data_IF_010537789306
#
_entry.id   IF_010537789306
#
_cell.length_a   1.000
_cell.length_b   1.000
_cell.length_c   1.000
_cell.angle_alpha   90.00
_cell.angle_beta   90.00
_cell.angle_gamma   90.00
#
_symmetry.space_group_name_H-M   'P 1'
#
loop_
_entity.id
_entity.type
_entity.pdbx_description
1 polymer ?
#
# COMPACT_ATOMS: atom_id res chain seq x y z
N UNK A 1 -2.40 -11.24 -10.28
CA UNK A 1 -0.79 -10.96 -10.90
C UNK A 1 -1.24 -10.25 -12.13
N UNK A 2 -0.73 -8.87 -12.25
CA UNK A 2 -0.65 -8.58 -13.72
C UNK A 2 0.10 -9.13 -14.43
N UNK A 3 0.30 -9.41 -15.79
CA UNK A 3 1.24 -10.61 -16.14
C UNK A 3 2.17 -9.35 -16.71
N UNK A 4 3.57 -9.18 -16.36
CA UNK A 4 4.46 -8.57 -16.66
C UNK A 4 4.96 -8.75 -18.03
N UNK A 5 4.68 -8.33 -19.22
CA UNK A 5 5.00 -8.39 -20.39
C UNK A 5 6.04 -7.39 -21.11
N UNK A 6 6.82 -7.21 -22.24
CA UNK A 6 8.22 -6.45 -22.66
C UNK A 6 7.50 -5.38 -22.56
N UNK A 7 6.54 -4.61 -23.30
CA UNK A 7 5.03 -4.05 -23.85
C UNK A 7 5.09 -2.62 -22.70
N UNK A 8 4.97 -3.64 -21.35
CA UNK A 8 4.67 -2.86 -20.19
C UNK A 8 6.09 -2.11 -19.37
N UNK A 9 7.23 -3.18 -19.66
CA UNK A 9 8.66 -2.43 -19.66
C UNK A 9 8.94 -1.81 -20.14
N UNK A 10 8.95 -1.90 -21.58
CA UNK A 10 9.33 -0.60 -22.76
C UNK A 10 9.80 0.58 -22.33
N UNK A 11 8.77 1.21 -21.73
CA UNK A 11 9.36 2.81 -21.66
C UNK A 11 10.08 2.78 -20.66
N UNK A 12 10.69 1.72 -19.86
CA UNK A 12 11.50 2.11 -18.59
C UNK A 12 13.31 1.75 -19.31
N UNK A 13 13.08 1.07 -20.78
CA UNK A 13 14.70 0.20 -21.08
C UNK A 13 15.25 1.79 -21.80
N UNK A 14 16.44 2.19 -20.32
CA UNK A 14 17.17 2.68 -21.44
C UNK A 14 18.07 2.16 -22.02
N UNK A 15 18.69 0.93 -21.85
CA UNK A 15 19.43 0.42 -22.51
C UNK A 15 19.39 -1.05 -22.13
N UNK A 16 19.77 -2.46 -23.22
CA UNK A 16 19.74 -3.59 -23.08
C UNK A 16 20.65 -3.86 -24.04
N UNK A 17 21.91 -4.64 -23.93
CA UNK A 17 22.67 -5.06 -24.60
C UNK A 17 22.79 -6.73 -24.12
N UNK A 18 22.70 -7.71 -25.28
CA UNK A 18 23.53 -9.09 -24.84
C UNK A 18 24.94 -9.09 -24.60
N UNK A 19 25.70 -9.96 -23.79
CA UNK A 19 26.70 -10.37 -23.26
C UNK A 19 26.90 -12.24 -23.23
N UNK A 20 27.32 -12.52 -24.49
CA UNK A 20 27.42 -13.92 -24.45
C UNK A 20 25.46 -14.34 -24.77
N UNK A 21 25.51 -15.29 -23.67
CA UNK A 21 24.10 -15.60 -23.00
C UNK A 21 23.28 -14.69 -21.85
N UNK A 22 23.97 -13.81 -21.91
CA UNK A 22 23.06 -12.83 -20.88
C UNK A 22 22.93 -11.58 -21.33
N UNK A 23 21.50 -11.37 -20.86
CA UNK A 23 20.97 -9.88 -21.42
C UNK A 23 21.49 -9.20 -20.32
N UNK A 24 21.80 -7.52 -20.60
CA UNK A 24 21.92 -6.54 -19.56
C UNK A 24 21.39 -5.90 -19.34
N UNK A 25 20.88 -4.91 -18.72
CA UNK A 25 19.69 -4.04 -18.99
C UNK A 25 19.49 -2.80 -17.89
N UNK A 26 19.65 -1.68 -18.35
CA UNK A 26 19.59 -0.81 -17.39
C UNK A 26 18.01 0.14 -18.03
N UNK A 27 17.27 -0.01 -16.65
CA UNK A 27 16.07 0.62 -16.58
C UNK A 27 16.07 1.98 -15.53
N UNK A 28 15.35 2.77 -16.47
CA UNK A 28 15.23 4.33 -15.52
C UNK A 28 13.76 4.44 -15.59
N UNK A 29 13.47 5.00 -14.22
CA UNK A 29 11.89 5.21 -13.99
C UNK A 29 12.05 6.99 -14.63
N UNK A 30 10.89 6.71 -14.94
CA UNK A 30 10.36 8.23 -15.80
C UNK A 30 9.73 9.30 -14.52
N UNK A 31 9.01 8.68 -13.02
CA UNK A 31 8.96 9.41 -12.46
C UNK A 31 10.39 9.87 -11.49
N UNK A 32 11.53 9.41 -11.27
CA UNK A 32 11.98 9.96 -10.46
C UNK A 32 13.27 9.81 -11.13
N UNK A 33 13.48 9.41 -12.52
CA UNK A 33 14.93 9.26 -13.18
C UNK A 33 15.71 8.51 -12.49
N UNK A 34 16.08 7.56 -11.55
CA UNK A 34 16.19 6.57 -10.49
C UNK A 34 17.06 5.49 -11.62
N UNK A 35 17.68 5.11 -12.13
CA UNK A 35 18.48 4.06 -12.45
C UNK A 35 18.61 2.89 -12.36
N UNK A 36 18.22 1.76 -12.26
CA UNK A 36 18.59 0.16 -12.17
C UNK A 36 19.08 -0.67 -13.18
N UNK A 37 20.25 -1.51 -12.64
CA UNK A 37 20.60 -2.47 -13.57
C UNK A 37 20.42 -4.02 -13.13
N UNK A 38 20.30 -4.39 -14.02
CA UNK A 38 19.87 -5.83 -13.60
C UNK A 38 20.05 -6.91 -15.24
N UNK A 39 20.08 -7.98 -14.91
CA UNK A 39 21.07 -8.73 -15.59
C UNK A 39 20.50 -10.66 -15.65
N UNK A 40 19.71 -10.63 -16.77
CA UNK A 40 19.44 -12.60 -17.17
C UNK A 40 19.43 -13.33 -18.13
N UNK A 41 19.72 -14.57 -17.75
CA UNK A 41 20.43 -15.39 -19.40
C UNK A 41 19.28 -15.60 -19.52
N UNK A 42 19.57 -15.51 -21.36
CA UNK A 42 18.35 -16.10 -22.29
C UNK A 42 18.30 -16.83 -22.26
N UNK A 43 16.82 -17.64 -21.78
CA UNK A 43 16.54 -18.88 -21.91
C UNK A 43 15.61 -18.85 -23.24
N UNK A 44 15.59 -20.53 -23.36
CA UNK A 44 14.49 -20.51 -24.90
C UNK A 44 13.09 -21.30 -24.61
N UNK A 45 12.28 -20.55 -24.35
CA UNK A 45 11.00 -20.77 -24.23
C UNK A 45 9.80 -20.53 -24.95
N UNK A 46 8.92 -21.43 -25.32
CA UNK A 46 7.34 -21.13 -26.05
C UNK A 46 6.27 -19.77 -25.01
N UNK A 47 5.62 -19.50 -25.42
CA UNK A 47 4.84 -18.31 -25.10
C UNK A 47 3.35 -18.92 -24.38
N UNK A 48 2.94 -18.04 -23.84
CA UNK A 48 1.46 -17.41 -23.47
C UNK A 48 1.27 -16.22 -22.11
N UNK A 49 0.20 -15.49 -22.33
CA UNK A 49 0.09 -14.35 -22.07
C UNK A 49 -0.91 -13.48 -21.12
N UNK A 50 -1.06 -12.30 -20.84
CA UNK A 50 -1.97 -11.31 -20.61
C UNK A 50 -3.57 -11.65 -20.51
N UNK A 51 -4.13 -10.44 -20.03
CA UNK A 51 -4.60 -9.01 -19.28
C UNK A 51 -4.94 -8.76 -17.93
N UNK A 52 -4.90 -7.76 -17.01
CA UNK A 52 -5.62 -6.83 -16.54
C UNK A 52 -7.38 -6.49 -16.27
N UNK A 53 -8.35 -5.81 -16.25
CA UNK A 53 -8.13 -4.77 -14.92
C UNK A 53 -9.69 -4.61 -14.60
N UNK A 54 -9.85 -3.05 -13.81
CA UNK A 54 -10.98 -2.41 -13.46
C UNK A 54 -11.01 -1.57 -12.40
N UNK A 55 -12.06 -0.17 -12.09
CA UNK A 55 -12.11 0.31 -11.01
C UNK A 55 -12.99 0.80 -10.53
N UNK A 56 -13.44 1.47 -9.89
CA UNK A 56 -15.14 2.13 -9.30
C UNK A 56 -14.84 3.34 -8.06
N UNK A 57 -15.25 4.80 -8.47
CA UNK A 57 -16.19 5.53 -7.37
C UNK A 57 -15.13 5.89 -6.07
N UNK A 58 -15.25 7.28 -6.08
CA UNK A 58 -13.89 8.47 -4.90
C UNK A 58 -14.48 8.71 -3.69
N UNK A 59 -15.37 8.19 -3.56
CA UNK A 59 -15.33 8.30 -1.78
C UNK A 59 -15.55 7.03 -1.15
N UNK A 60 -16.12 5.94 -1.83
CA UNK A 60 -15.94 4.48 -2.22
C UNK A 60 -14.42 4.23 -2.21
N UNK A 61 -13.51 4.85 -2.72
CA UNK A 61 -12.24 4.68 -3.12
C UNK A 61 -11.58 5.07 -2.21
N UNK A 62 -12.08 6.28 -1.53
CA UNK A 62 -11.30 6.62 -0.08
C UNK A 62 -11.66 5.29 0.68
N UNK A 63 -12.67 5.09 0.97
CA UNK A 63 -13.02 3.70 1.77
C UNK A 63 -12.82 2.35 1.35
N UNK A 64 -12.38 1.83 -0.19
CA UNK A 64 -11.25 0.90 -0.84
C UNK A 64 -10.12 1.67 -0.56
N UNK A 65 -9.63 2.23 -0.61
CA UNK A 65 -8.24 2.38 0.00
C UNK A 65 -7.63 2.72 1.23
N UNK A 66 -8.38 2.97 2.52
CA UNK A 66 -8.62 2.87 3.63
C UNK A 66 -8.38 1.13 3.64
N UNK A 67 -9.61 0.88 3.08
CA UNK A 67 -9.65 -0.82 2.91
C UNK A 67 -8.52 -2.12 2.39
N UNK A 68 -8.02 -1.33 1.58
CA UNK A 68 -6.99 -1.38 0.76
C UNK A 68 -5.66 -1.89 1.82
N UNK A 69 -5.40 -0.68 2.47
CA UNK A 69 -4.50 -0.50 3.16
C UNK A 69 -4.59 -1.48 4.93
N UNK A 70 -5.93 -1.40 4.94
CA UNK A 70 -6.72 -2.25 5.97
C UNK A 70 -6.39 -4.03 5.80
N UNK A 71 -6.65 -4.04 4.28
CA UNK A 71 -6.28 -5.54 4.05
C UNK A 71 -4.44 -6.04 4.29
N UNK A 72 -3.68 -5.06 3.63
CA UNK A 72 -2.47 -5.14 3.93
C UNK A 72 -2.17 -5.11 5.47
N UNK A 73 -2.54 -4.33 6.55
CA UNK A 73 -2.68 -4.24 7.71
C UNK A 73 -2.38 -5.65 8.47
N UNK A 74 -3.79 -5.88 7.81
CA UNK A 74 -4.13 -7.81 8.16
C UNK A 74 -3.59 -8.83 7.93
N UNK A 75 -2.39 -8.88 7.10
CA UNK A 75 -1.95 -9.41 6.12
C UNK A 75 -2.75 -10.12 4.77
N UNK A 76 -3.90 -9.74 4.34
CA UNK A 76 -4.86 -9.78 3.24
C UNK A 76 -4.48 -9.40 2.31
N UNK A 77 -2.65 -9.41 1.58
CA UNK A 77 -2.70 -8.76 0.43
C UNK A 77 -0.94 -8.28 1.43
N UNK A 78 0.10 -8.92 0.36
CA UNK A 78 1.37 -9.38 0.49
C UNK A 78 1.68 -10.22 1.64
N UNK A 79 1.26 -11.52 1.32
CA UNK A 79 2.53 -12.74 1.46
C UNK A 79 3.26 -13.49 0.61
N UNK A 80 4.61 -12.61 0.80
CA UNK A 80 5.68 -13.27 -0.06
C UNK A 80 5.41 -14.46 0.33
N UNK A 81 6.14 -15.61 -0.28
CA UNK A 81 6.58 -16.53 -0.74
C UNK A 81 8.11 -16.61 -1.16
N UNK A 82 9.17 -16.07 -0.67
CA UNK A 82 10.19 -16.79 -0.65
C UNK A 82 9.90 -17.90 -0.45
N UNK A 83 10.33 -19.11 -1.06
CA UNK A 83 10.95 -20.20 -0.58
C UNK A 83 11.84 -20.68 -1.82
N UNK A 84 13.55 -20.06 -1.79
CA UNK A 84 14.88 -20.59 -2.70
C UNK A 84 14.80 -21.64 -1.83
N UNK A 85 14.89 -22.71 -3.57
CA UNK A 85 15.78 -23.99 -3.19
C UNK A 85 17.33 -23.77 -4.24
N UNK A 86 18.40 -23.79 -3.24
CA UNK A 86 19.96 -23.62 -3.75
C UNK A 86 20.28 -25.28 -3.84
N UNK A 87 19.96 -25.51 -4.97
CA UNK A 87 20.33 -26.55 -5.41
C UNK A 87 21.64 -26.60 -6.24
N UNK A 88 23.17 -26.52 -5.58
CA UNK A 88 23.99 -26.48 -6.07
C UNK A 88 25.02 -27.58 -6.82
N UNK A 89 25.81 -27.06 -7.87
CA UNK A 89 27.21 -28.19 -7.98
C UNK A 89 26.25 -29.64 -8.91
N UNK A 90 26.80 -29.94 -9.99
CA UNK A 90 28.04 -30.74 -10.77
C UNK A 90 28.68 -29.85 -11.40
N UNK A 91 29.57 -30.12 -12.32
CA UNK A 91 31.27 -29.91 -12.66
C UNK A 91 31.48 -30.15 -13.71
N UNK A 92 31.23 -29.48 -14.49
CA UNK A 92 32.04 -29.14 -16.15
C UNK A 92 32.69 -29.68 -17.10
N UNK A 93 33.29 -29.62 -18.27
CA UNK A 93 33.40 -28.68 -19.02
C UNK A 93 33.22 -28.74 -20.78
N UNK A 94 32.93 -28.26 -21.64
CA UNK A 94 33.87 -28.44 -23.13
C UNK A 94 33.98 -27.02 -23.60
N UNK A 95 34.70 -27.24 -24.29
CA UNK A 95 35.30 -26.01 -24.90
C UNK A 95 34.80 -26.33 -26.98
N UNK A 96 34.20 -25.62 -27.25
CA UNK A 96 34.10 -25.05 -28.84
C UNK A 96 33.29 -24.02 -28.73
N UNK A 97 33.69 -23.28 -29.86
CA UNK A 97 33.84 -22.28 -30.83
C UNK A 97 32.91 -21.03 -30.84
N UNK A 98 33.55 -20.06 -30.45
CA UNK A 98 32.83 -18.61 -31.10
C UNK A 98 31.89 -18.54 -31.98
N UNK A 99 30.38 -19.35 -31.91
CA UNK A 99 29.63 -19.24 -32.92
C UNK A 99 28.58 -18.06 -32.40
N UNK A 100 28.26 -16.65 -33.11
CA UNK A 100 27.29 -15.90 -32.47
C UNK A 100 26.10 -16.33 -32.27
N UNK A 101 25.46 -16.91 -31.16
CA UNK A 101 24.42 -17.37 -30.99
C UNK A 101 23.65 -16.24 -30.84
N UNK A 102 22.62 -16.25 -31.99
CA UNK A 102 21.65 -15.91 -32.54
C UNK A 102 20.26 -15.94 -31.75
N UNK A 103 20.09 -15.30 -30.34
CA UNK A 103 19.04 -15.53 -30.12
C UNK A 103 18.06 -14.56 -30.81
N UNK A 104 16.35 -14.93 -30.67
CA UNK A 104 15.34 -14.73 -31.55
C UNK A 104 15.21 -13.37 -30.45
N UNK A 105 14.49 -12.15 -31.37
CA UNK A 105 14.23 -11.70 -30.65
C UNK A 105 13.29 -11.18 -29.33
N UNK A 106 12.39 -12.52 -29.52
CA UNK A 106 11.52 -13.25 -28.47
C UNK A 106 12.26 -13.73 -27.32
N UNK A 107 13.25 -13.83 -27.32
CA UNK A 107 14.49 -15.10 -26.44
C UNK A 107 14.53 -13.81 -25.60
N UNK A 108 15.47 -12.69 -26.37
CA UNK A 108 15.83 -11.51 -25.79
C UNK A 108 14.63 -10.81 -25.23
N UNK A 109 13.57 -10.56 -25.89
CA UNK A 109 12.72 -9.59 -24.79
C UNK A 109 12.15 -10.28 -23.46
N UNK A 110 12.32 -11.88 -23.65
CA UNK A 110 11.63 -12.83 -22.52
C UNK A 110 13.04 -12.42 -21.27
N UNK A 111 14.08 -12.37 -22.17
CA UNK A 111 15.47 -12.36 -21.08
C UNK A 111 15.23 -10.78 -20.53
N UNK A 112 15.04 -9.77 -21.01
CA UNK A 112 14.39 -8.46 -20.47
C UNK A 112 14.03 -8.48 -19.42
N UNK A 113 12.47 -9.35 -19.73
CA UNK A 113 11.39 -9.64 -18.55
C UNK A 113 12.09 -10.13 -17.34
N UNK A 114 12.78 -10.86 -17.52
CA UNK A 114 13.25 -11.66 -16.73
C UNK A 114 14.15 -10.83 -15.77
N UNK A 115 15.52 -9.69 -16.14
CA UNK A 115 16.51 -9.34 -15.79
C UNK A 115 15.43 -8.13 -14.78
N UNK A 116 14.16 -7.48 -15.46
CA UNK A 116 13.40 -6.82 -14.78
C UNK A 116 12.82 -7.36 -13.76
N UNK A 117 12.24 -8.22 -13.77
CA UNK A 117 11.19 -9.41 -12.62
C UNK A 117 12.66 -9.65 -11.22
N UNK A 118 13.74 -9.73 -12.09
CA UNK A 118 14.99 -10.21 -11.00
C UNK A 118 15.63 -9.24 -10.28
N UNK A 119 15.44 -7.65 -10.85
CA UNK A 119 15.48 -6.69 -10.09
C UNK A 119 14.69 -6.04 -8.97
N UNK A 120 13.47 -6.48 -9.41
CA UNK A 120 12.76 -6.58 -8.14
C UNK A 120 12.22 -4.79 -7.61
N UNK A 121 12.82 -4.41 -8.28
CA UNK A 121 12.95 -2.62 -8.10
C UNK A 121 11.38 -1.75 -8.24
N UNK A 122 10.99 -2.50 -8.84
CA UNK A 122 9.76 -1.80 -9.51
C UNK A 122 8.58 -2.10 -9.22
N UNK A 123 7.04 -1.15 -9.10
CA UNK A 123 5.56 -1.52 -8.75
C UNK A 123 5.22 -0.89 -10.04
N UNK A 124 3.99 -1.87 -10.14
CA UNK A 124 2.79 -1.39 -11.25
C UNK A 124 2.13 -0.13 -10.06
N UNK A 125 1.67 0.97 -10.40
CA UNK A 125 1.06 1.90 -9.85
C UNK A 125 -0.04 3.02 -10.96
N UNK A 126 -1.03 2.57 -11.17
CA UNK A 126 -1.54 3.22 -12.18
C UNK A 126 -0.89 3.72 -13.47
N UNK A 127 -1.42 2.39 -13.88
CA UNK A 127 -1.09 2.24 -15.38
C UNK A 127 0.47 1.97 -15.92
N UNK A 128 1.41 2.16 -15.02
CA UNK A 128 2.84 2.77 -15.19
C UNK A 128 3.49 2.24 -13.89
N UNK A 129 4.99 2.03 -14.44
CA UNK A 129 6.04 1.18 -13.77
C UNK A 129 6.45 2.38 -12.85
N UNK A 130 6.69 2.57 -11.76
CA UNK A 130 7.52 3.11 -10.48
C UNK A 130 8.31 2.42 -9.88
N UNK A 131 9.49 3.38 -9.67
CA UNK A 131 10.74 2.57 -8.96
C UNK A 131 10.13 2.32 -7.42
N UNK A 132 10.38 1.37 -6.93
CA UNK A 132 9.87 0.95 -5.13
C UNK A 132 10.53 2.11 -4.39
N UNK A 133 11.35 2.95 -4.45
CA UNK A 133 12.34 3.78 -3.94
C UNK A 133 11.40 5.21 -4.09
N UNK A 134 10.90 5.62 -5.35
CA UNK A 134 10.23 6.53 -5.63
C UNK A 134 8.76 6.21 -5.13
N UNK A 135 8.26 4.69 -5.00
CA UNK A 135 7.03 4.95 -4.33
C UNK A 135 7.58 5.15 -2.53
N UNK A 136 8.33 4.86 -2.08
CA UNK A 136 8.60 4.88 -0.94
C UNK A 136 8.91 6.53 -0.35
N UNK A 137 9.58 7.62 -1.24
CA UNK A 137 9.21 8.43 -1.26
C UNK A 137 8.24 9.48 -1.52
N UNK A 138 6.93 8.50 -2.03
CA UNK A 138 6.04 8.94 -2.29
C UNK A 138 5.33 8.26 -1.13
N UNK A 139 5.53 7.63 -0.15
CA UNK A 139 4.54 7.41 0.87
C UNK A 139 3.99 8.61 2.18
N UNK A 140 3.31 8.34 2.35
CA UNK A 140 2.66 9.50 3.52
C UNK A 140 3.18 9.03 4.79
N UNK A 141 2.73 9.54 6.20
CA UNK A 141 3.77 8.49 6.76
C UNK A 141 2.45 7.67 7.35
N UNK A 142 1.71 7.64 7.08
CA UNK A 142 0.51 7.10 7.57
C UNK A 142 0.87 5.14 6.64
N UNK A 143 1.35 5.55 5.59
CA UNK A 143 1.97 4.13 4.46
C UNK A 143 2.97 3.47 5.28
N UNK A 144 3.93 4.29 5.11
CA UNK A 144 5.17 4.27 6.30
C UNK A 144 5.30 3.48 6.96
N UNK A 145 4.16 4.56 8.16
CA UNK A 145 3.69 3.36 9.25
C UNK A 145 3.07 1.75 9.03
N UNK A 146 2.23 1.94 8.28
CA UNK A 146 1.53 0.58 7.71
C UNK A 146 2.47 -0.49 7.47
N UNK A 147 3.54 -0.29 6.30
CA UNK A 147 4.45 -0.95 5.99
C UNK A 147 5.72 -1.43 6.90
N UNK A 148 6.08 -0.44 8.04
CA UNK A 148 7.13 -0.84 8.72
C UNK A 148 6.51 -1.72 9.92
N UNK A 149 5.42 -1.56 10.44
CA UNK A 149 4.93 -1.82 11.76
C UNK A 149 3.34 -2.70 11.32
N UNK A 150 3.01 -3.52 10.30
CA UNK A 150 2.15 -4.09 10.28
C UNK A 150 1.53 -5.34 11.41
N UNK A 151 0.17 -5.11 11.31
CA UNK A 151 -0.84 -6.03 12.45
C UNK A 151 -0.50 -7.79 12.28
N UNK A 152 0.22 -8.25 12.39
CA UNK A 152 0.97 -9.46 11.69
C UNK A 152 0.00 -10.58 12.71
N UNK A 153 0.02 -10.30 13.89
CA UNK A 153 -0.64 -11.11 15.22
C UNK A 153 -1.61 -11.41 14.96
N UNK A 154 -2.36 -13.04 14.82
CA UNK A 154 -3.86 -13.29 15.20
C UNK A 154 -4.47 -12.27 16.27
N UNK A 155 -4.11 -12.35 17.42
CA UNK A 155 -4.59 -11.79 18.32
C UNK A 155 -5.01 -10.20 18.31
N UNK A 156 -3.61 -9.58 17.66
CA UNK A 156 -3.42 -8.08 17.66
C UNK A 156 -4.27 -7.93 16.59
N UNK A 157 -4.77 -8.32 15.46
CA UNK A 157 -5.74 -8.22 14.66
C UNK A 157 -7.24 -8.81 14.80
N UNK A 158 -7.39 -9.16 15.50
CA UNK A 158 -8.51 -9.75 16.52
C UNK A 158 -9.28 -8.93 17.31
N UNK A 159 -8.25 -8.06 18.05
CA UNK A 159 -8.52 -6.57 19.07
C UNK A 159 -8.59 -5.45 17.80
N UNK A 160 -7.76 -5.45 17.02
CA UNK A 160 -7.77 -4.20 15.76
C UNK A 160 -8.99 -4.51 15.19
N UNK A 161 -9.85 -5.60 14.79
CA UNK A 161 -10.80 -5.37 13.92
C UNK A 161 -11.81 -5.23 15.02
N UNK A 162 -12.22 -5.25 15.85
CA UNK A 162 -13.08 -4.93 17.28
C UNK A 162 -12.99 -3.38 17.83
N UNK A 163 -11.96 -2.64 17.89
CA UNK A 163 -11.23 -1.56 17.73
C UNK A 163 -12.45 -0.51 16.66
N UNK A 164 -11.92 -1.04 15.31
CA UNK A 164 -12.41 -0.20 14.02
C UNK A 164 -14.40 -0.59 14.19
N UNK A 165 -14.51 -1.52 14.26
CA UNK A 165 -15.96 -1.91 14.71
C UNK A 165 -16.62 -1.37 16.19
N UNK A 166 -16.03 -1.37 17.08
CA UNK A 166 -16.17 -0.32 17.83
C UNK A 166 -16.65 1.35 17.93
N UNK A 167 -15.71 2.07 17.09
CA UNK A 167 -15.50 3.25 16.77
C UNK A 167 -16.78 3.23 15.53
N UNK A 168 -17.08 2.47 14.77
CA UNK A 168 -18.34 2.42 14.05
C UNK A 168 -19.86 2.06 14.79
N UNK A 169 -20.06 1.22 15.71
CA UNK A 169 -20.93 1.24 16.73
C UNK A 169 -21.10 2.46 18.01
N UNK A 170 -19.75 3.54 17.68
CA UNK A 170 -19.79 4.10 18.71
C UNK A 170 -21.61 5.10 18.90
N UNK A 171 -22.23 5.16 17.97
CA UNK A 171 -23.82 6.15 18.02
C UNK A 171 -24.30 4.75 18.28
N UNK A 172 -24.67 3.69 18.44
CA UNK A 172 -24.99 2.21 18.68
C UNK A 172 -25.60 1.75 17.32
N UNK A 173 -25.61 1.66 15.91
CA UNK A 173 -26.01 0.84 15.46
C UNK A 173 -24.91 0.99 14.03
N UNK A 174 -24.40 -0.08 13.23
CA UNK A 174 -23.56 -0.23 12.21
C UNK A 174 -24.75 -0.55 11.22
N UNK A 175 -24.74 0.13 10.29
CA UNK A 175 -25.57 0.15 9.02
C UNK A 175 -25.12 -0.68 7.89
N UNK A 176 -26.55 -1.23 7.17
CA UNK A 176 -25.59 -2.30 6.17
C UNK A 176 -24.76 -2.02 5.04
N UNK A 177 -24.39 -0.61 4.76
CA UNK A 177 -23.13 0.05 4.05
C UNK A 177 -22.13 -0.20 4.86
N UNK A 178 -21.89 0.07 6.28
CA UNK A 178 -20.96 -0.27 7.42
C UNK A 178 -20.56 -2.06 7.24
N UNK A 179 -21.61 -2.81 7.12
CA UNK A 179 -21.40 -4.28 7.73
C UNK A 179 -20.29 -4.70 6.28
N UNK A 180 -20.85 -4.32 4.75
CA UNK A 180 -20.44 -4.45 3.99
C UNK A 180 -19.13 -4.39 3.84
N UNK A 181 -18.67 -3.19 4.05
CA UNK A 181 -17.37 -1.96 3.82
C UNK A 181 -16.08 -3.38 5.39
N UNK A 182 -17.05 -3.26 6.20
CA UNK A 182 -15.84 -4.56 7.28
C UNK A 182 -15.76 -5.59 6.80
N UNK A 183 -16.90 -6.28 6.38
CA UNK A 183 -16.69 -7.84 5.52
C UNK A 183 -15.85 -7.52 4.44
N UNK A 184 -15.72 -6.45 3.73
CA UNK A 184 -14.75 -6.07 2.69
C UNK A 184 -12.82 -6.73 2.85
N UNK A 185 -12.59 -6.27 4.32
CA UNK A 185 -11.51 -6.07 4.74
C UNK A 185 -11.26 -6.66 6.24
N UNK A 186 -11.89 -7.07 6.69
CA UNK A 186 -11.56 -8.25 8.14
C UNK A 186 -11.81 -9.34 7.58
N UNK A 187 -10.76 -10.02 8.13
CA UNK A 187 -10.24 -11.26 7.78
C UNK A 187 -11.44 -12.54 8.26
N UNK A 188 -12.06 -13.15 7.49
CA UNK A 188 -13.04 -14.47 7.75
C UNK A 188 -12.25 -14.99 9.22
N UNK A 189 -11.21 -15.50 9.26
CA UNK A 189 -10.29 -16.46 10.47
C UNK A 189 -10.42 -15.74 11.93
N UNK A 190 -11.20 -13.99 11.85
CA UNK A 190 -11.33 -13.10 12.74
C UNK A 190 -12.64 -13.67 13.30
N UNK A 191 -13.93 -13.64 12.30
CA UNK A 191 -15.62 -14.17 12.76
C UNK A 191 -15.89 -13.12 11.67
N UNK A 192 -17.13 -13.26 12.50
CA UNK A 192 -17.82 -12.42 10.98
C UNK A 192 -18.37 -11.30 11.83
N UNK A 193 -18.25 -10.08 10.88
CA UNK A 193 -18.34 -8.61 11.61
C UNK A 193 -19.66 -8.44 12.90
N UNK A 194 -20.69 -9.59 13.19
CA UNK A 194 -21.63 -9.22 13.44
C UNK A 194 -21.17 -10.26 14.75
N UNK A 195 -20.38 -11.21 14.99
CA UNK A 195 -19.56 -12.07 15.69
C UNK A 195 -19.10 -10.96 16.97
N UNK A 196 -18.44 -9.97 15.54
CA UNK A 196 -17.22 -9.39 16.44
C UNK A 196 -17.58 -7.86 17.12
N UNK A 197 -19.06 -7.20 16.61
CA UNK A 197 -20.16 -6.38 17.15
C UNK A 197 -20.52 -6.92 19.19
N UNK A 198 -20.69 -8.14 18.28
CA UNK A 198 -21.62 -9.15 19.75
C UNK A 198 -20.71 -9.03 20.65
N UNK A 199 -19.27 -9.18 20.99
CA UNK A 199 -18.36 -9.32 21.52
C UNK A 199 -17.91 -7.82 22.23
N UNK A 200 -18.41 -6.99 21.35
CA UNK A 200 -18.28 -5.35 22.11
C UNK A 200 -16.59 -5.00 21.60
N UNK A 201 -16.70 -3.55 22.12
CA UNK A 201 -15.28 -3.26 22.06
C UNK A 201 -14.12 -3.89 23.08
N UNK A 202 -12.80 -3.99 22.52
CA UNK A 202 -11.58 -4.27 23.40
C UNK A 202 -11.69 -3.51 24.69
N UNK A 203 -11.44 -4.37 25.79
CA UNK A 203 -11.54 -3.80 26.95
C UNK A 203 -9.53 -3.52 27.10
N UNK A 204 -9.56 -2.72 28.36
CA UNK A 204 -8.12 -2.13 28.90
C UNK A 204 -7.19 -3.19 28.55
N UNK A 205 -7.65 -4.59 29.05
CA UNK A 205 -6.40 -5.57 29.97
C UNK A 205 -6.37 -6.64 28.76
N UNK A 206 -7.43 -6.27 27.42
CA UNK A 206 -7.56 -7.00 25.92
C UNK A 206 -6.37 -6.22 25.35
N UNK A 207 -6.26 -4.92 25.34
CA UNK A 207 -5.38 -4.31 24.42
C UNK A 207 -3.70 -3.95 25.14
N UNK A 208 -3.60 -4.34 26.73
CA UNK A 208 -2.17 -4.66 26.76
C UNK A 208 -1.74 -5.52 26.84
N UNK A 209 -2.68 -6.43 26.40
CA UNK A 209 -1.71 -7.80 25.85
C UNK A 209 -1.62 -8.11 24.59
N UNK A 210 -1.63 -6.90 23.90
CA UNK A 210 -1.52 -6.70 22.47
C UNK A 210 0.20 -6.69 22.36
N UNK A 211 0.67 -7.28 20.74
CA UNK A 211 1.81 -7.00 21.05
C UNK A 211 2.73 -5.94 21.30
N UNK A 212 3.96 -5.33 21.83
CA UNK A 212 4.44 -4.14 22.24
C UNK A 212 5.14 -3.67 21.19
N UNK A 213 5.30 -2.16 21.20
CA UNK A 213 5.51 -1.06 20.03
C UNK A 213 5.07 -1.15 19.21
N UNK A 214 5.72 -0.40 17.87
CA UNK A 214 5.17 0.34 16.97
C UNK A 214 3.42 -0.46 16.17
N UNK A 215 3.73 -1.70 16.56
CA UNK A 215 2.44 -2.49 15.99
C UNK A 215 1.07 -1.24 16.92
N UNK A 216 1.39 -1.29 17.90
CA UNK A 216 0.08 -0.18 18.43
C UNK A 216 -0.22 0.94 18.02
N UNK A 217 1.16 1.49 17.74
CA UNK A 217 0.73 3.12 17.15
C UNK A 217 -0.19 3.27 15.48
N UNK A 218 0.77 1.43 14.37
CA UNK A 218 -0.36 1.24 13.38
C UNK A 218 -1.94 0.95 13.87
N UNK A 219 -2.48 0.33 15.16
CA UNK A 219 -3.57 0.01 15.41
C UNK A 219 -4.54 1.38 15.75
N UNK A 220 -3.70 2.46 16.73
CA UNK A 220 -4.54 3.78 16.76
C UNK A 220 -4.40 4.29 15.56
N UNK A 221 -3.92 4.48 14.63
CA UNK A 221 -4.13 5.52 13.68
C UNK A 221 -5.15 4.58 12.14
N UNK A 222 -4.95 3.52 12.44
CA UNK A 222 -6.14 2.55 11.49
C UNK A 222 -7.21 3.00 12.10
N UNK A 223 -7.87 2.83 13.43
CA UNK A 223 -8.60 3.27 14.44
C UNK A 223 -9.17 4.90 13.90
N UNK A 224 -8.05 5.73 13.86
CA UNK A 224 -8.29 7.23 13.61
C UNK A 224 -8.61 7.63 12.44
N UNK A 225 -8.30 6.53 11.31
CA UNK A 225 -8.55 6.71 9.77
C UNK A 225 -9.89 6.64 9.63
N UNK A 226 -10.59 5.18 10.38
CA UNK A 226 -12.17 4.87 10.76
C UNK A 226 -12.97 6.34 10.66
N UNK A 227 -12.75 6.32 12.15
CA UNK A 227 -13.10 8.08 13.10
C UNK A 227 -13.40 9.19 12.17
N UNK A 228 -12.36 9.30 11.02
CA UNK A 228 -12.34 10.37 10.36
C UNK A 228 -13.12 10.57 8.90
N UNK A 229 -13.31 8.96 8.94
CA UNK A 229 -13.90 9.34 7.33
C UNK A 229 -15.31 9.34 6.72
N UNK A 230 -16.15 9.66 7.86
CA UNK A 230 -17.06 10.59 7.65
C UNK A 230 -17.17 12.32 7.49
N UNK A 231 -16.09 12.35 7.90
CA UNK A 231 -15.71 14.18 8.16
C UNK A 231 -16.09 14.50 9.21
N UNK A 232 -16.37 13.85 10.51
CA UNK A 232 -17.20 14.40 11.56
C UNK A 232 -16.96 13.51 12.58
N UNK A 233 -15.61 13.88 13.50
CA UNK A 233 -15.40 12.96 14.68
C UNK A 233 -16.66 13.07 15.92
N UNK A 234 -17.27 12.33 16.05
CA UNK A 234 -18.18 12.05 17.24
C UNK A 234 -17.79 12.28 18.54
N UNK A 235 -18.68 12.57 19.79
CA UNK A 235 -17.87 12.93 21.08
C UNK A 235 -17.44 11.51 21.52
N UNK A 236 -18.37 10.21 21.45
CA UNK A 236 -18.17 8.97 21.89
C UNK A 236 -16.92 8.35 21.03
N UNK A 237 -16.67 8.74 19.63
CA UNK A 237 -15.57 7.82 18.99
C UNK A 237 -14.19 8.58 19.46
N UNK A 238 -14.50 10.02 19.89
CA UNK A 238 -12.83 10.47 20.23
C UNK A 238 -12.58 10.00 21.56
N UNK A 239 -14.16 9.83 22.81
CA UNK A 239 -13.86 9.07 23.98
C UNK A 239 -12.98 7.91 23.78
N UNK A 240 -13.46 6.82 22.84
CA UNK A 240 -12.91 5.68 22.54
C UNK A 240 -11.72 5.64 22.11
N UNK A 241 -11.37 6.34 21.29
CA UNK A 241 -10.04 6.62 20.76
C UNK A 241 -8.88 6.81 21.91
N UNK A 242 -9.09 8.17 22.85
CA UNK A 242 -8.63 8.17 24.14
C UNK A 242 -8.05 7.04 25.16
N UNK A 243 -9.38 6.12 25.23
CA UNK A 243 -9.29 5.18 26.46
C UNK A 243 -8.19 4.41 25.25
N UNK A 244 -8.42 3.87 24.34
CA UNK A 244 -7.31 3.04 23.38
C UNK A 244 -6.34 3.43 23.48
N UNK A 245 -6.10 4.40 22.74
CA UNK A 245 -4.72 5.59 23.21
C UNK A 245 -3.72 4.70 24.75
N UNK A 246 -4.83 5.15 25.62
CA UNK A 246 -4.44 4.95 26.88
C UNK A 246 -3.95 3.72 27.21
N UNK A 247 -4.56 2.83 26.67
CA UNK A 247 -4.52 1.41 26.67
C UNK A 247 -3.47 0.54 26.22
N UNK A 248 -3.61 1.35 25.27
CA UNK A 248 -2.07 0.67 24.30
C UNK A 248 -0.56 1.26 24.79
N UNK A 249 -1.01 1.87 25.81
CA UNK A 249 0.18 3.23 26.68
C UNK A 249 1.16 4.22 25.50
N UNK A 250 0.06 4.33 24.88
CA UNK A 250 0.30 5.80 23.70
C UNK A 250 0.15 7.08 24.46
N UNK A 251 1.05 7.90 24.25
CA UNK A 251 0.86 9.09 24.80
C UNK A 251 0.24 10.23 23.72
N UNK A 252 -0.74 11.33 24.63
CA UNK A 252 -1.16 11.96 23.64
C UNK A 252 -0.76 12.83 22.92
N UNK A 253 0.55 12.86 23.01
CA UNK A 253 1.15 13.37 21.75
C UNK A 253 1.74 12.96 20.65
N UNK A 254 1.95 11.38 21.07
CA UNK A 254 1.76 10.48 20.14
C UNK A 254 0.71 10.05 19.16
N UNK A 255 -0.63 10.05 20.30
CA UNK A 255 -2.18 10.06 19.17
C UNK A 255 -2.25 11.36 18.41
N UNK A 256 -1.95 12.13 18.83
CA UNK A 256 -2.16 13.55 18.33
C UNK A 256 -1.52 13.54 17.02
N UNK A 257 0.49 13.05 16.98
CA UNK A 257 0.90 12.26 15.99
C UNK A 257 -0.07 11.27 14.72
N UNK A 258 -0.52 10.60 15.62
CA UNK A 258 -1.01 9.87 14.34
C UNK A 258 -2.17 9.85 13.94
N UNK A 259 -3.15 11.10 14.44
CA UNK A 259 -4.41 11.71 14.26
C UNK A 259 -4.13 12.07 12.91
N UNK A 260 -2.96 13.50 12.90
CA UNK A 260 -2.38 13.74 11.59
C UNK A 260 -1.82 12.92 10.91
N UNK A 261 -1.48 12.16 10.87
CA UNK A 261 -1.13 11.01 9.69
C UNK A 261 -2.23 10.61 9.31
N UNK A 262 -3.56 10.21 9.93
CA UNK A 262 -4.45 9.53 9.38
C UNK A 262 -5.05 10.71 8.32
N UNK A 263 -5.19 12.15 9.46
CA UNK A 263 -6.40 12.82 8.50
C UNK A 263 -4.94 13.34 6.88
N UNK A 264 -3.94 13.52 7.02
CA UNK A 264 -2.86 13.30 5.81
C UNK A 264 -3.03 12.71 4.89
N UNK A 265 -3.62 10.80 4.92
CA UNK A 265 -3.61 9.89 4.13
C UNK A 265 -4.86 10.28 3.80
N UNK A 266 -6.12 10.42 4.19
CA UNK A 266 -7.60 10.81 3.39
C UNK A 266 -7.58 11.92 3.24
N UNK A 267 -6.86 13.12 3.40
CA UNK A 267 -6.87 13.96 2.65
C UNK A 267 -6.12 13.98 1.62
N UNK A 268 -4.92 13.03 1.31
CA UNK A 268 -3.50 12.81 -0.26
C UNK A 268 -4.88 11.95 -1.07
N UNK A 269 -5.40 10.82 -0.42
CA UNK A 269 -6.30 10.28 -1.10
C UNK A 269 -7.51 11.07 -1.86
N UNK A 270 -8.07 11.98 -1.05
CA UNK A 270 -9.02 13.14 -1.71
C UNK A 270 -8.18 13.55 -3.09
N UNK A 271 -7.47 14.24 -2.92
CA UNK A 271 -6.24 14.89 -3.67
C UNK A 271 -6.22 14.02 -5.28
N UNK A 272 -6.02 13.10 -4.93
CA UNK A 272 -6.14 12.22 -6.18
C UNK A 272 -6.59 12.06 -7.03
N UNK A 273 -8.28 12.39 -6.04
CA UNK A 273 -9.53 12.11 -7.07
C UNK A 273 -9.49 13.57 -7.17
N UNK A 274 -9.46 14.71 -6.86
CA UNK A 274 -9.92 16.13 -7.01
C UNK A 274 -9.16 16.23 -7.65
N UNK A 275 -8.21 16.25 -8.24
CA UNK A 275 -6.60 16.63 -9.20
C UNK A 275 -7.02 15.90 -10.38
N UNK A 276 -7.80 14.96 -10.26
CA UNK A 276 -8.18 14.18 -11.70
C UNK A 276 -9.10 14.37 -12.23
N UNK A 277 -10.29 14.77 -11.30
CA UNK A 277 -11.85 14.95 -11.92
C UNK A 277 -12.32 16.02 -12.19
N UNK A 278 -11.99 17.35 -10.99
CA UNK A 278 -11.72 18.41 -10.90
C UNK A 278 -10.72 19.32 -10.59
N UNK A 279 -10.14 19.79 -11.39
CA UNK A 279 -9.26 20.27 -11.17
C UNK A 279 -8.86 21.44 -10.83
N UNK A 280 -9.95 22.58 -11.48
CA UNK A 280 -10.38 23.72 -11.10
C UNK A 280 -11.12 24.31 -10.06
N UNK A 281 -11.51 22.99 -9.26
CA UNK A 281 -12.26 23.65 -7.33
C UNK A 281 -11.48 22.25 -7.14
N UNK A 282 -9.93 21.25 -7.59
CA UNK A 282 -9.43 20.52 -6.45
C UNK A 282 -8.76 21.60 -4.92
N UNK A 283 -8.06 22.78 -5.61
CA UNK A 283 -8.34 23.54 -4.39
C UNK A 283 -8.91 24.09 -2.93
N UNK A 284 -10.22 24.15 -3.65
CA UNK A 284 -11.34 24.53 -2.68
C UNK A 284 -11.75 23.30 -1.84
N UNK A 285 -11.97 22.23 -2.68
CA UNK A 285 -12.66 20.79 -2.32
C UNK A 285 -11.11 20.48 -1.12
N UNK A 286 -10.41 20.39 -1.67
CA UNK A 286 -9.06 20.28 -0.52
C UNK A 286 -9.08 20.63 0.71
N UNK A 287 -9.52 21.91 0.64
CA UNK A 287 -9.61 23.00 1.96
C UNK A 287 -10.36 22.46 2.27
N UNK A 288 -11.58 22.38 1.71
CA UNK A 288 -13.03 22.05 2.82
C UNK A 288 -13.06 21.12 3.09
N UNK A 289 -12.21 19.47 2.47
CA UNK A 289 -12.01 18.24 3.14
C UNK A 289 -11.18 18.58 4.77
N UNK A 290 -10.21 19.62 4.72
CA UNK A 290 -9.36 19.44 5.53
C UNK A 290 -9.67 20.13 6.39
N UNK A 291 -10.91 21.28 6.42
CA UNK A 291 -11.62 21.70 7.80
C UNK A 291 -12.92 21.09 8.52
N UNK A 292 -13.20 19.80 7.40
CA UNK A 292 -14.03 19.20 7.97
C UNK A 292 -12.97 17.68 8.79
N UNK A 293 -11.87 17.56 8.20
CA UNK A 293 -11.00 16.44 9.05
C UNK A 293 -10.82 17.07 10.09
N UNK A 294 -10.72 18.66 10.53
CA UNK A 294 -10.47 19.09 11.59
C UNK A 294 -8.79 19.55 11.58
N UNK A 295 -8.49 19.05 10.76
CA UNK A 295 -6.84 20.03 10.36
C UNK A 295 -6.51 21.28 10.61
N UNK A 296 -5.44 21.91 11.17
CA UNK A 296 -5.19 23.07 10.87
C UNK A 296 -4.50 23.83 9.37
N UNK A 297 -5.08 24.95 9.51
CA UNK A 297 -5.40 25.57 8.41
C UNK A 297 -3.41 25.70 7.35
N UNK A 298 -2.51 25.68 8.39
CA UNK A 298 -0.91 25.73 8.15
C UNK A 298 -0.78 24.12 7.79
N UNK A 299 -1.33 22.89 8.70
CA UNK A 299 -1.24 21.60 8.23
C UNK A 299 -2.00 21.32 7.09
N UNK A 300 -2.99 21.56 6.71
CA UNK A 300 -3.63 21.66 5.83
C UNK A 300 -2.69 22.03 4.38
N UNK A 301 -2.55 23.21 4.59
CA UNK A 301 -1.41 23.57 3.51
C UNK A 301 -0.75 23.22 3.38
N UNK A 302 0.39 22.35 4.41
CA UNK A 302 1.23 21.65 3.84
C UNK A 302 1.06 20.36 3.92
N UNK A 303 0.29 19.49 3.68
CA UNK A 303 -0.48 18.44 3.57
C UNK A 303 -0.48 18.15 1.98
N UNK A 304 -1.21 19.32 1.27
CA UNK A 304 -1.21 19.73 -0.01
C UNK A 304 -0.34 20.15 -1.13
N UNK A 305 0.80 20.91 -0.55
CA UNK A 305 2.25 21.31 -0.80
C UNK A 305 2.79 19.93 -0.94
N UNK A 306 2.48 19.06 0.02
CA UNK A 306 3.73 17.85 0.52
C UNK A 306 3.34 16.90 -1.19
N UNK A 307 1.98 17.10 -1.03
CA UNK A 307 0.75 16.09 -1.99
C UNK A 307 1.54 16.54 -3.54
N UNK A 308 1.47 17.98 -3.96
CA UNK A 308 2.04 18.62 -5.39
C UNK A 308 3.13 18.19 -5.30
N UNK A 309 4.11 18.54 -4.35
CA UNK A 309 5.44 18.06 -4.51
C UNK A 309 5.55 16.42 -5.20
N UNK A 310 4.71 15.18 -4.26
CA UNK A 310 5.21 14.30 -4.53
C UNK A 310 4.54 13.81 -6.07
N UNK A 311 3.46 14.80 -6.33
CA UNK A 311 2.86 14.10 -7.74
C UNK A 311 3.47 14.80 -9.06
N UNK A 312 4.67 15.56 -8.54
CA UNK A 312 4.95 17.05 -9.95
C UNK A 312 4.34 17.78 -10.23
N UNK A 313 3.08 18.09 -9.54
CA UNK A 313 2.10 19.37 -9.80
C UNK A 313 2.46 20.59 -9.87
N UNK A 314 3.85 21.47 -9.64
CA UNK A 314 4.43 22.69 -9.89
C UNK A 314 5.31 23.03 -11.30
#
# INVERSE_FOLDING_TARGET
MENITYESIYPLIARAEQVGTTMNCLFVCPVSSEQIQASATIERFGQNAMIDSAKQTAMWSIRDAIGRSLRSAFGYGVVGRMVGDIAGSFVSPDYSSQQEQTFTDEEKCNAIVAAFIAANAFVWEQDHWVSSKALQDRMTDFEKQLTNSPIAQHYDRLISARMLIGIALADGQLSDQERGYFSSFIAPDLGAVEELAQRGTPGAVELEETSQGDVRSTMLMLAWSIALTDGQLAPAEAALLETFATSLGITADQSTVLKGSAQAYILNYSLDYFFTHSPQTADQQSQQLAQQLGMGNQEAERAIIQYKKRRQLY
#
